data_IF_687290648384
#
_entry.id   IF_687290648384
#
_cell.length_a   1.000
_cell.length_b   1.000
_cell.length_c   1.000
_cell.angle_alpha   90.00
_cell.angle_beta   90.00
_cell.angle_gamma   90.00
#
_symmetry.space_group_name_H-M   'P 1'
#
loop_
_entity.id
_entity.type
_entity.pdbx_description
1 polymer ?
#
# COMPACT_ATOMS: atom_id res chain seq x y z
N UNK A 1 41.33 67.57 -0.38
CA UNK A 1 41.78 66.29 0.45
C UNK A 1 40.49 65.61 1.10
N UNK A 2 41.18 64.35 0.90
CA UNK A 2 39.85 63.49 0.10
C UNK A 2 38.11 63.01 1.35
N UNK A 3 37.39 62.69 0.37
CA UNK A 3 35.94 62.02 0.59
C UNK A 3 36.11 60.46 0.97
N UNK A 4 36.46 60.05 2.02
CA UNK A 4 36.23 58.65 2.15
C UNK A 4 35.07 57.87 1.66
N UNK A 5 35.42 57.23 0.81
CA UNK A 5 34.60 56.58 -0.32
C UNK A 5 34.11 55.40 0.61
N UNK A 6 33.15 55.30 0.29
CA UNK A 6 31.77 53.81 0.77
C UNK A 6 32.67 52.54 0.65
N UNK A 7 33.21 51.83 1.82
CA UNK A 7 33.51 50.53 1.98
C UNK A 7 33.32 49.50 2.59
N UNK A 8 31.34 49.91 3.22
CA UNK A 8 30.86 48.89 4.01
C UNK A 8 30.43 47.77 2.53
N UNK A 9 31.20 47.46 1.61
CA UNK A 9 31.17 46.31 1.12
C UNK A 9 30.82 45.10 2.11
N UNK A 10 29.97 45.19 2.94
CA UNK A 10 29.42 43.97 3.47
C UNK A 10 29.71 42.38 2.95
N UNK A 11 30.89 42.08 2.43
CA UNK A 11 30.95 40.46 1.92
C UNK A 11 29.32 39.68 2.23
N UNK A 12 29.18 38.99 0.98
CA UNK A 12 27.69 38.25 1.17
C UNK A 12 28.49 37.03 2.37
N UNK A 13 27.97 36.79 3.25
CA UNK A 13 28.19 36.04 4.17
C UNK A 13 28.75 34.71 3.83
N UNK A 14 29.90 34.32 3.71
CA UNK A 14 30.48 33.15 2.89
C UNK A 14 29.60 31.94 3.30
N UNK A 15 29.47 31.91 5.13
CA UNK A 15 28.28 30.91 5.14
C UNK A 15 26.72 30.80 4.59
N UNK A 16 26.02 31.94 4.57
CA UNK A 16 24.97 32.24 3.67
C UNK A 16 24.91 31.58 2.52
N UNK A 17 26.09 31.94 1.59
CA UNK A 17 26.64 31.25 -0.20
C UNK A 17 26.45 30.21 0.40
N UNK A 18 27.51 29.60 1.14
CA UNK A 18 27.76 28.05 1.19
C UNK A 18 26.12 27.27 1.31
N UNK A 19 25.62 28.07 2.61
CA UNK A 19 24.06 27.57 2.63
C UNK A 19 23.07 27.30 1.69
N UNK A 20 23.05 28.26 0.83
CA UNK A 20 22.32 28.33 -0.50
C UNK A 20 22.81 27.23 -1.83
N UNK A 21 24.32 27.07 -1.88
CA UNK A 21 24.75 26.30 -2.09
C UNK A 21 24.15 24.79 -2.01
N UNK A 22 24.07 24.29 -0.53
CA UNK A 22 23.70 23.17 -0.03
C UNK A 22 22.33 23.26 -0.77
N UNK A 23 21.78 24.17 0.08
CA UNK A 23 20.44 23.95 -0.63
C UNK A 23 20.00 24.00 -2.03
N UNK A 24 20.58 24.45 -3.28
CA UNK A 24 20.23 24.13 -4.41
C UNK A 24 21.16 22.73 -5.09
N UNK A 25 21.66 21.99 -4.57
CA UNK A 25 21.74 20.89 -3.70
C UNK A 25 21.26 19.86 -3.46
N UNK A 26 20.79 19.97 -2.48
CA UNK A 26 20.04 19.12 -1.23
C UNK A 26 18.15 19.18 -1.77
N UNK A 27 17.25 20.49 -2.04
CA UNK A 27 16.26 20.55 -2.54
C UNK A 27 15.96 19.69 -4.10
N UNK A 28 16.14 19.29 -5.19
CA UNK A 28 16.01 18.75 -6.04
C UNK A 28 16.18 17.03 -5.58
N UNK A 29 17.13 16.60 -4.74
CA UNK A 29 17.27 15.39 -4.19
C UNK A 29 16.14 14.87 -3.23
N UNK A 30 15.74 15.76 -2.44
CA UNK A 30 14.23 15.91 -1.21
C UNK A 30 13.28 15.73 -2.04
N UNK A 31 13.15 16.58 -2.98
CA UNK A 31 12.04 16.68 -4.13
C UNK A 31 11.62 14.89 -5.01
N UNK A 32 12.84 14.41 -5.22
CA UNK A 32 13.10 13.61 -6.17
C UNK A 32 12.86 12.25 -5.09
N UNK A 33 13.19 12.35 -4.02
CA UNK A 33 12.56 11.12 -2.89
C UNK A 33 11.39 10.82 -2.44
N UNK A 34 10.85 11.99 -2.07
CA UNK A 34 9.00 12.51 -1.81
C UNK A 34 8.54 12.44 -3.25
N UNK A 35 8.64 12.48 -4.69
CA UNK A 35 7.94 11.72 -5.61
C UNK A 35 8.05 10.53 -5.82
N UNK A 36 9.01 9.84 -4.91
CA UNK A 36 9.51 8.38 -5.25
C UNK A 36 8.56 7.98 -3.92
N UNK A 37 8.50 8.34 -3.16
CA UNK A 37 7.36 8.10 -1.73
C UNK A 37 6.39 7.82 -1.90
N UNK A 38 5.70 9.14 -2.74
CA UNK A 38 4.17 9.26 -3.25
C UNK A 38 3.72 8.03 -3.83
N UNK A 39 4.95 8.23 -5.05
CA UNK A 39 4.92 6.75 -5.99
C UNK A 39 4.50 5.23 -5.32
N UNK A 40 5.18 5.03 -4.19
CA UNK A 40 5.26 3.66 -3.50
C UNK A 40 3.53 3.63 -3.20
N UNK A 41 3.69 5.17 -2.10
CA UNK A 41 2.32 4.63 -1.72
C UNK A 41 1.10 4.48 -2.66
N UNK A 42 1.08 5.16 -4.01
CA UNK A 42 -0.12 5.25 -4.40
C UNK A 42 0.24 3.68 -5.23
N UNK A 43 0.95 2.89 -4.99
CA UNK A 43 1.04 1.66 -5.95
C UNK A 43 0.38 0.42 -4.49
N UNK A 44 1.07 0.92 -3.49
CA UNK A 44 0.57 0.27 -2.29
C UNK A 44 -1.11 0.17 -2.45
N UNK A 45 -1.33 1.39 -2.22
CA UNK A 45 -2.76 1.69 -2.33
C UNK A 45 -3.84 0.61 -3.34
N UNK A 46 -3.32 0.64 -4.96
CA UNK A 46 -3.67 -0.09 -5.76
C UNK A 46 -3.67 -1.77 -5.23
N UNK A 47 -2.47 -2.01 -4.68
CA UNK A 47 -2.55 -3.67 -4.03
C UNK A 47 -3.62 -3.65 -3.17
N UNK A 48 -3.56 -2.99 -2.22
CA UNK A 48 -4.38 -2.83 -0.99
C UNK A 48 -5.93 -3.20 -1.67
N UNK A 49 -6.30 -2.21 -2.31
CA UNK A 49 -7.71 -1.83 -3.86
C UNK A 49 -7.83 -3.50 -4.33
N UNK A 50 -6.98 -4.38 -4.85
CA UNK A 50 -6.86 -5.77 -5.41
C UNK A 50 -6.82 -6.34 -4.62
N UNK A 51 -5.93 -6.51 -3.78
CA UNK A 51 -6.08 -7.73 -2.57
C UNK A 51 -7.40 -7.48 -1.76
N UNK A 52 -8.27 -6.55 -1.76
CA UNK A 52 -9.79 -6.72 -0.94
C UNK A 52 -10.94 -6.98 -2.26
N UNK A 53 -10.16 -6.72 -3.83
CA UNK A 53 -11.28 -6.89 -4.56
C UNK A 53 -11.03 -8.88 -4.34
N UNK A 54 -9.72 -9.35 -4.36
CA UNK A 54 -9.89 -10.41 -3.93
C UNK A 54 -10.18 -11.24 -3.53
N UNK A 55 -10.54 -10.55 -2.25
CA UNK A 55 -10.97 -11.44 -0.77
C UNK A 55 -12.27 -11.80 -1.03
N UNK A 56 -13.44 -10.43 -1.47
CA UNK A 56 -14.32 -10.35 -1.86
C UNK A 56 -14.73 -11.55 -3.09
N UNK A 57 -13.85 -11.78 -4.18
CA UNK A 57 -14.67 -12.30 -4.94
C UNK A 57 -14.28 -14.07 -4.41
N UNK A 58 -13.39 -14.10 -3.65
CA UNK A 58 -13.07 -15.44 -2.75
C UNK A 58 -14.41 -15.66 -2.25
N UNK A 59 -14.66 -15.12 -0.80
CA UNK A 59 -15.81 -14.74 -0.12
C UNK A 59 -17.13 -14.94 -1.04
N UNK A 60 -17.29 -14.39 -2.01
CA UNK A 60 -18.67 -14.95 -2.79
C UNK A 60 -18.63 -16.29 -3.53
N UNK A 61 -17.37 -16.70 -3.74
CA UNK A 61 -17.14 -18.08 -4.43
C UNK A 61 -17.47 -19.18 -3.46
N UNK A 62 -16.99 -19.25 -1.88
CA UNK A 62 -17.30 -19.94 -0.96
C UNK A 62 -18.80 -20.12 -0.49
N UNK A 63 -19.60 -18.76 -0.89
CA UNK A 63 -20.84 -19.10 -1.03
C UNK A 63 -21.51 -19.73 -1.76
N UNK A 64 -21.11 -19.45 -2.60
CA UNK A 64 -21.74 -20.41 -4.08
C UNK A 64 -21.95 -21.64 -3.81
N UNK A 65 -19.54 -22.10 -3.23
CA UNK A 65 -19.62 -23.64 -3.06
C UNK A 65 -20.53 -24.33 -2.14
N UNK A 66 -20.46 -23.49 -0.78
CA UNK A 66 -21.63 -24.01 0.08
C UNK A 66 -22.85 -24.21 -0.01
N UNK A 67 -23.54 -23.34 -0.90
CA UNK A 67 -25.04 -23.34 -1.66
C UNK A 67 -24.88 -24.64 -2.37
N UNK A 68 -24.16 -24.57 -3.24
CA UNK A 68 -23.90 -26.12 -4.42
C UNK A 68 -23.82 -27.52 -3.33
N UNK A 69 -23.00 -27.41 -2.43
CA UNK A 69 -22.90 -28.30 -1.21
C UNK A 69 -24.31 -28.68 -0.74
N UNK A 70 -25.15 -27.73 -0.27
CA UNK A 70 -26.42 -27.73 0.22
C UNK A 70 -26.95 -28.49 -0.46
N UNK A 71 -27.80 -27.76 -1.82
CA UNK A 71 -28.34 -28.69 -2.80
C UNK A 71 -28.12 -30.03 -2.97
N UNK A 72 -26.99 -30.40 -3.52
CA UNK A 72 -26.33 -31.44 -3.13
C UNK A 72 -26.70 -32.57 -2.12
N UNK A 73 -26.60 -32.18 -0.89
CA UNK A 73 -26.68 -32.87 -0.22
C UNK A 73 -28.52 -33.04 -0.18
N UNK A 74 -28.98 -32.25 0.04
CA UNK A 74 -30.63 -32.46 -0.46
C UNK A 74 -31.28 -32.95 -1.32
N UNK A 75 -30.89 -33.06 -2.43
CA UNK A 75 -31.14 -34.31 -3.65
C UNK A 75 -30.74 -35.50 -3.27
N UNK A 76 -29.48 -35.69 -2.65
CA UNK A 76 -29.08 -36.57 -1.86
C UNK A 76 -30.00 -37.58 -0.84
N UNK A 77 -30.70 -36.80 0.02
CA UNK A 77 -31.48 -37.27 0.68
C UNK A 77 -32.77 -37.73 0.01
N UNK A 78 -33.36 -37.24 -0.94
CA UNK A 78 -34.51 -37.58 -1.66
C UNK A 78 -34.43 -39.16 -2.77
N UNK A 79 -32.85 -39.63 -2.51
CA UNK A 79 -31.94 -41.09 -3.82
C UNK A 79 -32.27 -42.17 -2.72
N UNK A 80 -33.36 -42.69 -2.45
CA UNK A 80 -32.41 -43.95 -1.74
C UNK A 80 -32.13 -45.29 -3.04
N UNK A 81 -31.62 -45.72 -3.17
CA UNK A 81 -30.57 -46.80 -3.95
C UNK A 81 -29.13 -47.38 -3.74
N UNK A 82 -29.47 -48.69 -3.08
CA UNK A 82 -27.75 -49.15 -2.43
C UNK A 82 -27.03 -49.08 -3.13
N UNK A 83 -27.06 -49.40 -4.66
CA UNK A 83 -25.93 -49.16 -5.23
C UNK A 83 -25.09 -47.52 -5.99
N UNK A 84 -26.15 -46.81 -5.28
CA UNK A 84 -25.68 -45.53 -5.76
C UNK A 84 -24.69 -44.84 -4.28
N UNK A 85 -24.98 -45.54 -3.23
CA UNK A 85 -24.29 -45.13 -2.02
C UNK A 85 -22.92 -44.74 -2.03
N UNK A 86 -22.17 -45.52 -2.93
CA UNK A 86 -20.57 -45.40 -3.05
C UNK A 86 -19.93 -44.18 -3.76
N UNK A 87 -21.19 -44.13 -5.13
CA UNK A 87 -20.92 -42.84 -6.00
C UNK A 87 -21.18 -41.52 -5.02
N UNK A 88 -22.51 -41.59 -4.05
CA UNK A 88 -23.00 -40.41 -3.16
C UNK A 88 -22.04 -40.20 -2.38
N UNK A 89 -20.77 -40.96 -1.54
CA UNK A 89 -19.76 -40.85 -0.49
C UNK A 89 -19.14 -39.96 -1.25
N UNK A 90 -18.34 -40.40 -2.30
CA UNK A 90 -17.54 -40.00 -3.21
C UNK A 90 -17.88 -38.27 -3.83
N UNK A 91 -18.83 -38.28 -4.00
CA UNK A 91 -19.43 -36.47 -4.25
C UNK A 91 -19.24 -35.91 -3.23
N UNK A 92 -20.56 -36.26 -1.88
CA UNK A 92 -20.34 -35.62 -0.85
C UNK A 92 -18.10 -35.25 -0.46
N UNK A 93 -17.62 -36.48 -0.28
CA UNK A 93 -16.45 -35.82 0.00
C UNK A 93 -15.98 -35.18 -0.58
N UNK A 94 -16.14 -35.04 -2.14
CA UNK A 94 -15.56 -34.19 -3.08
C UNK A 94 -16.24 -32.81 -2.97
N UNK A 95 -17.43 -32.19 -2.61
CA UNK A 95 -17.93 -31.51 -2.72
C UNK A 95 -16.97 -30.55 -0.84
N UNK A 96 -17.37 -31.68 -0.10
CA UNK A 96 -16.50 -31.13 1.43
C UNK A 96 -15.34 -30.40 0.89
N UNK A 97 -14.60 -31.46 -0.02
CA UNK A 97 -12.77 -30.91 0.03
C UNK A 97 -13.25 -29.56 -0.58
N UNK A 98 -13.53 -29.21 -1.73
CA UNK A 98 -14.02 -28.04 -2.77
C UNK A 98 -14.11 -26.78 -1.84
N UNK A 99 -15.29 -27.11 -0.54
CA UNK A 99 -15.58 -26.19 0.48
C UNK A 99 -14.20 -25.64 1.59
N UNK A 100 -13.94 -26.76 1.59
CA UNK A 100 -12.65 -26.90 2.29
C UNK A 100 -11.35 -26.31 1.71
N UNK A 101 -10.88 -25.82 0.53
CA UNK A 101 -10.09 -25.43 -0.22
C UNK A 101 -10.56 -24.00 -0.43
N UNK A 102 -12.02 -23.30 -0.79
CA UNK A 102 -12.52 -22.32 -0.80
C UNK A 102 -12.23 -21.89 0.41
N UNK A 103 -12.33 -21.76 1.70
CA UNK A 103 -12.40 -21.59 2.72
C UNK A 103 -10.54 -21.45 3.44
N UNK A 104 -10.02 -22.15 2.70
CA UNK A 104 -8.44 -21.92 3.22
C UNK A 104 -8.04 -20.98 1.65
N UNK A 105 -8.72 -20.50 0.28
CA UNK A 105 -8.29 -19.27 -0.11
C UNK A 105 -8.84 -18.45 0.29
N UNK A 106 -10.04 -18.40 1.23
CA UNK A 106 -10.20 -16.87 1.87
C UNK A 106 -9.44 -16.24 2.91
N UNK A 107 -8.85 -17.35 3.79
CA UNK A 107 -8.19 -17.15 5.10
C UNK A 107 -6.93 -16.32 4.42
N UNK A 108 -6.19 -17.25 2.99
CA UNK A 108 -5.23 -16.44 2.35
C UNK A 108 -5.45 -15.39 1.95
N UNK A 109 -6.48 -15.04 0.88
CA UNK A 109 -6.71 -13.34 0.79
C UNK A 109 -6.92 -12.46 1.75
N UNK A 110 -7.46 -12.84 2.61
CA UNK A 110 -7.81 -11.91 4.00
C UNK A 110 -6.68 -11.85 4.58
N UNK A 111 -5.74 -12.62 4.63
CA UNK A 111 -3.99 -12.26 5.47
C UNK A 111 -2.99 -11.73 4.16
N UNK A 112 -3.64 -11.64 2.91
CA UNK A 112 -3.12 -10.94 1.81
C UNK A 112 -3.16 -9.38 2.39
N UNK A 113 -4.86 -9.27 2.26
CA UNK A 113 -4.69 -8.31 2.63
C UNK A 113 -4.49 -7.08 3.84
N UNK A 114 -4.44 -7.85 4.99
CA UNK A 114 -3.63 -7.80 6.12
C UNK A 114 -2.23 -7.08 5.44
N UNK A 115 -1.41 -8.14 5.09
CA UNK A 115 -0.10 -7.50 4.62
C UNK A 115 0.14 -6.29 3.75
N UNK A 116 -0.79 -6.60 2.80
CA UNK A 116 -0.78 -4.85 2.04
C UNK A 116 -1.30 -3.60 2.86
N UNK A 117 -2.41 -3.79 3.48
CA UNK A 117 -2.66 -2.92 4.29
C UNK A 117 -1.32 -2.21 5.39
N UNK A 118 -0.71 -3.53 6.10
CA UNK A 118 0.66 -2.40 6.63
C UNK A 118 1.85 -2.59 5.59
N UNK A 119 1.77 -2.43 4.71
CA UNK A 119 2.71 -2.25 4.07
C UNK A 119 2.61 -0.78 3.15
N UNK A 120 0.69 -0.41 3.17
CA UNK A 120 0.60 0.64 2.05
C UNK A 120 0.73 1.95 3.74
N UNK A 121 0.71 1.74 5.22
CA UNK A 121 0.64 2.14 6.29
C UNK A 121 2.55 2.25 6.32
N UNK A 122 3.71 1.80 6.31
CA UNK A 122 4.92 1.89 6.02
C UNK A 122 4.59 2.97 5.00
N UNK A 123 4.61 3.03 3.70
CA UNK A 123 4.26 3.40 3.14
C UNK A 123 4.15 4.89 3.07
N UNK A 124 2.71 4.88 3.12
CA UNK A 124 2.23 6.76 4.15
C UNK A 124 3.46 7.35 4.72
N UNK A 125 3.74 5.99 5.69
CA UNK A 125 4.52 6.67 7.04
C UNK A 125 6.09 7.15 6.17
N UNK A 126 6.30 6.57 5.23
CA UNK A 126 7.86 6.94 4.80
C UNK A 126 7.45 8.42 3.84
N UNK A 127 6.25 8.45 3.01
CA UNK A 127 6.20 9.60 2.19
C UNK A 127 5.86 10.82 2.95
N UNK A 128 5.06 11.04 4.77
CA UNK A 128 5.07 11.71 5.69
C UNK A 128 6.37 12.25 5.72
N UNK A 129 7.27 11.50 6.20
CA UNK A 129 8.83 11.90 6.54
C UNK A 129 9.65 12.64 5.32
N UNK A 130 9.30 12.03 4.01
CA UNK A 130 10.01 12.89 2.86
C UNK A 130 9.74 13.94 2.69
N UNK A 131 8.14 14.21 2.75
CA UNK A 131 7.28 15.95 3.16
C UNK A 131 7.86 16.96 3.62
N UNK A 132 7.99 16.32 5.08
CA UNK A 132 8.47 17.10 6.09
C UNK A 132 9.64 17.20 5.91
N UNK A 133 10.98 16.20 5.45
CA UNK A 133 11.72 16.66 5.02
C UNK A 133 12.06 17.82 4.20
N UNK A 134 10.99 18.00 2.92
CA UNK A 134 11.10 18.90 2.22
C UNK A 134 10.79 20.42 2.65
N UNK A 135 9.48 20.06 3.45
CA UNK A 135 9.09 21.42 4.31
C UNK A 135 10.51 22.22 4.87
N UNK A 136 10.99 21.32 5.71
CA UNK A 136 12.00 21.75 6.33
C UNK A 136 13.18 22.33 5.61
N UNK A 137 13.34 22.05 4.91
CA UNK A 137 14.69 22.43 3.58
C UNK A 137 13.46 24.18 2.83
N UNK A 138 12.29 23.97 2.33
CA UNK A 138 11.77 25.16 1.91
C UNK A 138 11.69 26.13 3.31
N UNK A 139 10.99 25.85 4.23
CA UNK A 139 11.45 27.20 5.62
C UNK A 139 12.98 27.21 5.94
N UNK A 140 14.00 26.89 5.43
CA UNK A 140 15.37 27.05 6.31
C UNK A 140 15.29 28.39 4.61
N UNK A 141 14.95 28.02 3.23
CA UNK A 141 15.30 28.68 2.00
C UNK A 141 14.36 29.88 2.41
N UNK A 142 13.07 30.11 2.18
CA UNK A 142 12.40 31.09 2.96
C UNK A 142 13.16 31.98 3.53
N UNK A 143 13.47 31.33 4.84
CA UNK A 143 13.92 32.52 5.81
C UNK A 143 15.78 32.68 5.57
N UNK A 144 16.48 31.90 4.92
CA UNK A 144 17.71 32.79 4.11
C UNK A 144 17.47 33.52 2.98
N UNK A 145 15.99 33.96 2.69
CA UNK A 145 15.95 34.98 1.47
C UNK A 145 15.50 36.20 2.29
N UNK A 146 14.54 36.29 3.43
CA UNK A 146 14.17 37.08 4.26
C UNK A 146 15.13 37.58 5.07
N UNK A 147 16.47 36.63 5.44
CA UNK A 147 17.30 37.75 6.20
C UNK A 147 18.22 38.48 5.30
#
# INVERSE_FOLDING_TARGET
>A
MPRIIDEFEAEPDSQRLSLQQALNVLMPIRRQRLNRAQRVQRQQHTLLTQAREQKQAEEEQLVQEQEHYLEQRERLQQQSSREKLTRHLNNEMTALQAVGKQQQQCYQAEHACEQAQAELERATQWAREQQKAVEKLQYLSEHLEDA
#
